data_IF_895115096224
#
_entry.id   IF_895115096224
#
_cell.length_a   1.000
_cell.length_b   1.000
_cell.length_c   1.000
_cell.angle_alpha   90.00
_cell.angle_beta   90.00
_cell.angle_gamma   90.00
#
_symmetry.space_group_name_H-M   'P 1'
#
loop_
_entity.id
_entity.type
_entity.pdbx_description
1 polymer ?
#
# COMPACT_ATOMS: atom_id res chain seq x y z
N UNK A 1 20.99 14.26 12.47
CA UNK A 1 19.87 13.46 12.14
C UNK A 1 19.40 12.16 12.93
N UNK A 2 20.16 11.08 12.41
CA UNK A 2 20.50 10.29 13.67
C UNK A 2 20.87 11.27 15.05
N UNK A 3 21.35 11.90 15.16
CA UNK A 3 21.70 12.66 16.49
C UNK A 3 20.72 12.95 17.25
N UNK A 4 19.56 12.89 17.20
CA UNK A 4 18.43 12.35 17.88
C UNK A 4 18.18 11.06 18.00
N UNK A 5 18.04 9.82 17.67
CA UNK A 5 17.91 8.75 17.74
C UNK A 5 19.43 8.18 16.96
N UNK A 6 20.34 8.12 17.77
CA UNK A 6 21.48 7.53 16.65
C UNK A 6 21.71 6.08 16.64
N UNK A 7 20.61 5.56 17.26
CA UNK A 7 20.27 3.54 17.07
C UNK A 7 19.40 3.60 16.21
N UNK A 8 18.74 4.62 15.71
CA UNK A 8 17.50 4.42 14.77
C UNK A 8 18.33 3.03 13.47
N UNK A 9 17.89 2.10 13.18
CA UNK A 9 17.92 1.33 11.67
C UNK A 9 17.17 0.11 11.98
N UNK A 10 16.19 0.12 10.44
CA UNK A 10 15.54 -1.13 11.06
C UNK A 10 16.24 -2.13 9.57
N UNK A 11 16.22 -3.57 9.69
CA UNK A 11 16.74 -4.37 8.62
C UNK A 11 15.67 -5.13 7.78
N UNK A 12 15.73 -5.66 7.09
CA UNK A 12 14.95 -6.55 6.41
C UNK A 12 15.76 -8.08 6.01
N UNK A 13 15.64 -9.07 6.63
CA UNK A 13 16.45 -10.23 5.80
C UNK A 13 15.62 -11.38 5.63
N UNK A 14 15.95 -11.71 4.22
CA UNK A 14 14.80 -12.92 3.28
C UNK A 14 15.75 -13.95 3.40
N UNK A 15 14.92 -14.83 3.62
CA UNK A 15 15.65 -16.13 3.74
C UNK A 15 14.78 -17.36 2.66
N UNK A 16 15.39 -18.01 1.32
CA UNK A 16 14.83 -18.53 0.33
C UNK A 16 15.51 -19.10 -0.82
N UNK A 17 15.08 -20.33 -1.17
CA UNK A 17 16.26 -20.68 -2.56
C UNK A 17 17.65 -20.81 -2.17
N UNK A 18 17.65 -20.90 -1.03
CA UNK A 18 19.06 -21.38 -0.43
C UNK A 18 20.14 -20.16 -0.20
N UNK A 19 19.47 -19.12 -0.29
CA UNK A 19 20.19 -17.32 -0.28
C UNK A 19 19.44 -16.93 1.23
N UNK A 20 20.25 -15.65 1.15
CA UNK A 20 20.19 -14.83 2.66
C UNK A 20 20.73 -13.03 2.15
N UNK A 21 19.47 -12.63 1.68
CA UNK A 21 20.03 -11.38 1.35
C UNK A 21 19.31 -10.38 2.46
N UNK A 22 19.98 -9.28 2.60
CA UNK A 22 19.63 -8.13 3.91
C UNK A 22 20.03 -7.16 3.52
N UNK A 23 18.69 -5.49 3.35
CA UNK A 23 18.84 -4.65 3.27
C UNK A 23 18.77 -3.58 4.58
N UNK A 24 19.28 -2.69 5.02
CA UNK A 24 19.13 -2.18 5.86
C UNK A 24 18.71 -0.56 5.65
N UNK A 25 17.81 0.36 6.13
CA UNK A 25 17.58 1.60 5.88
C UNK A 25 18.87 2.56 6.38
N UNK A 26 19.74 2.64 6.96
CA UNK A 26 20.87 2.71 7.34
C UNK A 26 22.10 2.26 6.10
N UNK A 27 21.89 1.71 5.52
CA UNK A 27 22.96 1.20 4.51
C UNK A 27 22.67 2.35 3.52
N UNK A 28 21.02 2.20 2.92
CA UNK A 28 20.58 2.94 1.61
C UNK A 28 21.07 4.26 1.92
N UNK A 29 20.62 5.16 3.11
CA UNK A 29 21.26 6.29 3.86
C UNK A 29 22.70 6.69 3.63
N UNK A 30 23.64 5.86 3.79
CA UNK A 30 25.13 6.15 3.29
C UNK A 30 25.58 5.96 1.90
N UNK A 31 24.30 5.55 1.33
CA UNK A 31 24.61 5.52 -0.19
C UNK A 31 23.06 6.32 -1.36
N UNK A 32 23.20 8.02 0.03
CA UNK A 32 22.28 8.65 -0.42
C UNK A 32 20.77 8.19 -1.40
N UNK A 33 20.64 7.19 -1.09
CA UNK A 33 19.74 6.51 -1.73
C UNK A 33 18.04 6.82 -0.47
N UNK A 34 17.68 8.03 -0.52
CA UNK A 34 16.73 9.32 0.20
C UNK A 34 16.58 10.36 -0.40
N UNK A 35 15.21 10.77 -0.06
CA UNK A 35 14.49 11.72 -0.46
C UNK A 35 13.64 12.59 0.99
N UNK A 36 13.40 13.71 1.20
CA UNK A 36 12.85 14.89 1.81
C UNK A 36 10.91 14.51 1.12
N UNK A 37 10.05 13.81 1.61
CA UNK A 37 8.72 13.97 1.26
C UNK A 37 7.99 15.36 2.25
N UNK A 38 8.57 15.30 3.31
CA UNK A 38 8.27 16.63 4.37
C UNK A 38 9.23 16.72 5.18
N UNK A 39 9.97 17.88 4.95
CA UNK A 39 11.04 18.31 4.79
C UNK A 39 11.17 18.92 6.17
N UNK A 40 10.07 20.43 6.31
CA UNK A 40 9.34 21.40 7.29
C UNK A 40 7.91 21.32 7.48
N UNK A 41 7.52 20.37 8.33
CA UNK A 41 5.94 20.41 8.55
C UNK A 41 6.57 20.70 10.48
N UNK A 42 5.02 21.29 10.75
CA UNK A 42 5.11 21.49 12.47
C UNK A 42 4.97 20.67 13.25
N UNK A 43 4.67 19.79 12.65
CA UNK A 43 4.17 18.28 14.14
C UNK A 43 5.18 17.12 13.64
N UNK A 44 5.29 17.17 11.87
CA UNK A 44 5.97 16.01 11.68
C UNK A 44 7.04 16.28 10.77
N UNK A 45 8.55 15.65 10.67
CA UNK A 45 9.05 15.70 9.13
C UNK A 45 8.85 14.02 8.72
N UNK A 46 9.38 13.80 7.45
CA UNK A 46 9.12 12.93 6.52
C UNK A 46 10.51 12.68 5.53
N UNK A 47 10.84 11.45 5.78
CA UNK A 47 12.07 11.12 5.29
C UNK A 47 11.98 9.69 4.63
N UNK A 48 11.72 9.52 3.22
CA UNK A 48 11.79 8.38 2.28
C UNK A 48 13.06 7.75 1.64
N UNK A 49 13.37 6.42 2.57
CA UNK A 49 14.52 6.03 2.38
C UNK A 49 14.39 5.01 1.19
N UNK A 50 15.06 4.84 -0.34
CA UNK A 50 14.54 4.21 -1.45
C UNK A 50 15.51 4.53 -2.69
N UNK A 51 15.23 3.66 -3.28
CA UNK A 51 15.98 3.78 -4.66
C UNK A 51 15.31 3.88 -5.70
N UNK A 52 14.07 4.69 -6.33
CA UNK A 52 13.09 4.43 -7.26
C UNK A 52 13.88 4.50 -8.88
N UNK A 53 15.11 4.49 -8.67
CA UNK A 53 15.78 5.75 -9.83
C UNK A 53 17.09 4.82 -10.70
N UNK A 54 17.83 4.13 -9.41
CA UNK A 54 18.73 3.75 -9.82
C UNK A 54 18.83 1.59 -9.57
N UNK A 55 17.61 1.81 -8.64
CA UNK A 55 17.32 0.27 -8.51
C UNK A 55 18.16 -0.88 -7.95
N UNK A 56 19.71 -0.13 -7.70
CA UNK A 56 20.67 -1.20 -7.01
C UNK A 56 20.44 -1.78 -5.57
N UNK A 57 19.71 -0.88 -4.93
CA UNK A 57 19.05 -1.46 -3.59
C UNK A 57 18.11 -2.53 -3.92
N UNK A 58 16.98 -2.61 -5.15
CA UNK A 58 16.18 -3.80 -5.35
C UNK A 58 17.13 -5.15 -4.69
N UNK A 59 16.98 -6.01 -4.50
CA UNK A 59 17.39 -7.08 -4.14
C UNK A 59 16.73 -8.69 -4.49
N UNK A 60 16.73 -9.77 -4.52
CA UNK A 60 16.17 -10.78 -4.41
C UNK A 60 16.99 -12.24 -4.34
N UNK A 61 16.19 -13.74 -4.45
CA UNK A 61 17.10 -14.48 -3.53
C UNK A 61 17.11 -15.92 -4.38
N UNK A 62 18.75 -15.96 -5.03
CA UNK A 62 18.66 -16.66 -6.43
C UNK A 62 18.03 -16.21 -7.78
N UNK A 63 17.57 -15.15 -8.42
CA UNK A 63 16.89 -14.87 -9.54
C UNK A 63 16.67 -13.32 -9.42
N UNK A 64 15.96 -12.85 -10.17
CA UNK A 64 15.54 -11.42 -10.27
C UNK A 64 15.63 -10.70 -9.09
N UNK A 65 16.02 -9.30 -9.44
CA UNK A 65 15.66 -7.81 -8.07
C UNK A 65 14.80 -7.98 -7.84
N UNK A 66 13.99 -8.51 -7.43
CA UNK A 66 12.01 -8.21 -7.37
C UNK A 66 11.79 -7.46 -6.52
N UNK A 67 12.33 -7.26 -5.17
CA UNK A 67 12.27 -6.66 -4.22
C UNK A 67 12.78 -5.25 -4.14
N UNK A 68 11.60 -4.67 -3.98
CA UNK A 68 12.18 -2.97 -3.59
C UNK A 68 12.02 -2.83 -2.18
N UNK A 69 12.96 -2.71 -1.29
CA UNK A 69 12.84 -1.89 -0.06
C UNK A 69 12.63 -0.23 0.18
N UNK A 70 11.65 0.28 1.13
CA UNK A 70 11.66 1.08 1.04
C UNK A 70 11.04 1.48 2.53
N UNK A 71 11.57 2.89 3.36
CA UNK A 71 11.57 2.81 4.54
C UNK A 71 10.82 4.41 4.55
N UNK A 72 9.72 4.52 5.47
CA UNK A 72 9.29 5.84 5.49
C UNK A 72 9.60 6.23 7.00
N UNK A 73 10.42 7.05 7.35
CA UNK A 73 10.92 7.78 8.77
C UNK A 73 10.59 9.05 8.95
N UNK A 74 9.15 8.64 9.96
CA UNK A 74 8.09 10.22 10.80
C UNK A 74 9.19 10.50 11.46
N UNK A 75 9.51 11.39 11.78
CA UNK A 75 10.17 12.74 12.92
C UNK A 75 9.04 13.33 13.62
N UNK A 76 8.64 12.48 14.75
CA UNK A 76 7.65 14.06 15.51
C UNK A 76 8.68 14.08 16.62
N UNK A 77 9.14 15.28 16.50
CA UNK A 77 9.79 15.97 17.56
C UNK A 77 9.11 16.75 18.17
N UNK A 78 8.01 16.77 18.88
CA UNK A 78 7.38 17.23 20.06
C UNK A 78 7.34 16.43 21.33
N UNK A 79 7.38 14.85 20.56
CA UNK A 79 7.27 13.90 21.37
C UNK A 79 8.45 12.94 21.76
N UNK A 80 9.48 13.37 20.87
CA UNK A 80 10.69 12.63 20.64
C UNK A 80 10.78 11.24 20.23
N UNK A 81 9.89 11.27 19.19
CA UNK A 81 9.86 10.10 18.24
C UNK A 81 9.95 9.60 17.04
N UNK A 82 10.53 8.76 16.61
CA UNK A 82 10.23 8.29 15.49
C UNK A 82 9.54 7.06 15.09
N UNK A 83 8.57 6.92 13.99
CA UNK A 83 8.39 5.81 14.13
C UNK A 83 8.92 5.74 12.49
N UNK A 84 9.10 4.07 12.19
CA UNK A 84 9.85 4.00 10.84
C UNK A 84 8.45 3.02 10.54
N UNK A 85 8.27 3.43 9.03
CA UNK A 85 7.56 1.97 8.27
C UNK A 85 8.44 1.46 7.19
N UNK A 86 8.37 0.28 7.38
CA UNK A 86 9.43 -0.56 6.73
C UNK A 86 8.44 -1.31 5.05
N UNK A 87 8.64 -1.52 4.37
CA UNK A 87 7.63 -2.09 3.09
C UNK A 87 8.54 -2.83 2.25
N UNK A 88 8.62 -3.78 1.75
CA UNK A 88 8.93 -4.23 0.68
C UNK A 88 8.05 -4.78 -0.48
N UNK A 89 8.12 -4.54 -1.50
CA UNK A 89 7.50 -4.21 -2.65
C UNK A 89 7.73 -5.39 -3.69
N UNK A 90 7.06 -6.40 -4.56
CA UNK A 90 7.18 -6.65 -5.58
C UNK A 90 6.60 -6.11 -7.23
N UNK A 91 6.75 -4.97 -7.18
CA UNK A 91 6.29 -4.31 -7.97
C UNK A 91 6.95 -4.01 -9.44
N UNK A 92 8.36 -3.89 -9.66
CA UNK A 92 8.66 -3.95 -10.37
C UNK A 92 8.48 -4.84 -11.83
N UNK A 93 8.43 -3.93 -13.01
CA UNK A 93 7.82 -4.61 -14.19
C UNK A 93 8.64 -5.40 -15.16
N UNK A 94 10.15 -5.38 -14.97
CA UNK A 94 11.00 -5.79 -15.66
C UNK A 94 11.13 -6.85 -14.28
N UNK A 95 10.65 -7.42 -13.00
CA UNK A 95 11.35 -8.35 -12.26
C UNK A 95 10.68 -9.11 -11.68
N UNK A 96 8.88 -8.98 -12.24
CA UNK A 96 7.59 -9.41 -11.67
C UNK A 96 7.98 -10.63 -11.17
N UNK A 97 7.74 -11.66 -10.16
CA UNK A 97 7.38 -12.96 -10.21
C UNK A 97 7.02 -12.90 -8.59
N UNK A 98 6.59 -14.73 -8.40
CA UNK A 98 5.86 -14.99 -7.62
C UNK A 98 6.73 -15.50 -6.90
N UNK A 99 7.37 -15.09 -5.24
CA UNK A 99 8.64 -15.67 -4.43
C UNK A 99 8.46 -16.12 -3.07
N UNK A 100 8.66 -17.74 -2.85
CA UNK A 100 8.49 -18.11 -1.38
C UNK A 100 10.18 -17.54 -0.93
N UNK A 101 9.89 -17.34 0.15
CA UNK A 101 10.43 -16.80 1.37
C UNK A 101 10.35 -16.77 2.86
N UNK A 102 11.22 -17.20 3.93
CA UNK A 102 10.96 -16.55 5.66
C UNK A 102 11.75 -14.98 5.61
N UNK A 103 11.26 -14.50 6.32
CA UNK A 103 11.53 -12.98 6.75
C UNK A 103 11.77 -12.79 8.13
N UNK A 104 12.95 -12.05 8.28
CA UNK A 104 12.87 -11.22 9.64
C UNK A 104 13.40 -10.00 9.64
N UNK A 105 12.76 -8.97 10.59
CA UNK A 105 12.83 -7.81 10.45
C UNK A 105 13.94 -7.14 12.21
N UNK A 106 14.89 -6.87 11.96
CA UNK A 106 15.73 -6.66 13.10
C UNK A 106 16.10 -5.08 13.11
N UNK A 107 15.43 -4.45 14.95
CA UNK A 107 15.84 -2.55 14.66
C UNK A 107 16.86 -2.67 15.89
N UNK A 108 17.37 -1.25 15.70
CA UNK A 108 18.52 -1.11 16.28
C UNK A 108 19.82 -1.12 15.18
N UNK A 109 21.07 -0.15 15.33
CA UNK A 109 21.74 -0.42 14.55
C UNK A 109 22.66 -1.02 15.67
N UNK A 110 23.42 -0.06 16.45
CA UNK A 110 24.46 -0.71 17.60
C UNK A 110 24.19 -2.34 17.94
N UNK A 111 23.01 -2.42 18.89
CA UNK A 111 22.77 -4.00 18.84
C UNK A 111 21.44 -4.37 18.54
N UNK A 112 21.47 -4.19 17.04
CA UNK A 112 20.19 -5.53 16.44
C UNK A 112 19.53 -6.57 17.27
N UNK A 113 18.50 -6.60 17.11
CA UNK A 113 17.17 -7.00 17.86
C UNK A 113 15.91 -7.22 16.96
N UNK A 114 15.78 -8.83 17.26
CA UNK A 114 14.52 -9.55 16.26
C UNK A 114 13.71 -8.68 16.54
N UNK A 115 12.75 -8.10 15.86
CA UNK A 115 11.13 -7.76 16.05
C UNK A 115 10.55 -8.38 15.22
N UNK A 116 10.32 -8.69 14.15
CA UNK A 116 9.15 -9.68 13.66
C UNK A 116 9.92 -11.00 12.95
N UNK A 117 9.67 -12.17 12.55
CA UNK A 117 9.72 -13.15 11.67
C UNK A 117 8.43 -13.78 11.44
N UNK A 118 8.40 -14.12 10.19
CA UNK A 118 7.29 -14.98 9.18
C UNK A 118 8.20 -15.67 8.54
N UNK A 119 7.60 -17.21 8.74
CA UNK A 119 8.02 -18.28 8.16
C UNK A 119 6.90 -18.53 6.51
N UNK A 120 7.37 -19.20 5.38
CA UNK A 120 6.47 -19.42 4.61
C UNK A 120 6.02 -18.60 3.57
N UNK A 121 6.68 -17.35 3.61
CA UNK A 121 5.48 -16.19 3.17
C UNK A 121 5.54 -16.07 1.76
N UNK A 122 4.56 -16.28 0.88
CA UNK A 122 4.01 -16.18 -0.96
C UNK A 122 4.18 -14.98 -1.06
N UNK A 123 5.23 -14.51 -1.59
CA UNK A 123 4.94 -12.47 -1.78
C UNK A 123 4.77 -12.80 -3.32
N UNK A 124 3.70 -12.46 -3.74
CA UNK A 124 2.95 -12.27 -5.08
C UNK A 124 3.65 -11.22 -6.07
N UNK A 125 3.89 -11.57 -6.88
CA UNK A 125 4.14 -10.46 -8.01
C UNK A 125 2.97 -8.94 -7.65
N UNK A 126 3.02 -7.78 -8.09
CA UNK A 126 2.64 -6.48 -7.91
C UNK A 126 1.87 -6.64 -6.53
N UNK A 127 2.44 -7.09 -5.39
CA UNK A 127 1.90 -7.06 -3.92
C UNK A 127 2.84 -6.12 -3.43
N UNK A 128 2.11 -6.20 -2.18
CA UNK A 128 3.54 -5.28 -0.78
C UNK A 128 3.07 -5.54 0.50
N UNK A 129 4.13 -5.35 1.23
CA UNK A 129 3.66 -5.68 2.39
C UNK A 129 4.30 -4.39 3.25
N UNK A 130 3.79 -3.99 4.62
CA UNK A 130 4.60 -3.27 5.17
C UNK A 130 4.35 -3.47 7.00
N UNK A 131 5.16 -2.97 7.69
CA UNK A 131 5.34 -3.36 9.25
C UNK A 131 5.58 -1.86 10.04
N UNK A 132 5.53 -1.50 10.58
CA UNK A 132 5.36 -0.39 11.60
C UNK A 132 6.61 -0.40 12.77
N UNK A 133 7.20 0.30 13.23
CA UNK A 133 8.34 0.43 14.55
C UNK A 133 8.80 1.77 15.09
N UNK A 134 8.39 2.02 16.64
CA UNK A 134 8.71 2.47 17.05
C UNK A 134 10.28 3.03 17.59
N UNK A 135 10.75 4.04 17.51
CA UNK A 135 12.43 4.26 18.00
C UNK A 135 11.97 5.70 19.11
N UNK A 136 12.99 5.15 20.35
CA UNK A 136 12.89 6.47 21.64
C UNK A 136 11.54 6.09 22.57
N UNK A 137 11.55 4.63 22.78
CA UNK A 137 10.21 4.28 24.09
C UNK A 137 9.65 3.26 23.02
N UNK A 138 8.53 3.38 24.00
CA UNK A 138 7.07 2.08 23.64
C UNK A 138 6.91 2.92 22.83
N UNK A 139 5.74 1.85 21.82
CA UNK A 139 4.56 2.95 21.06
C UNK A 139 3.55 3.82 21.52
N UNK A 140 3.98 4.70 21.18
CA UNK A 140 3.41 6.02 21.83
C UNK A 140 1.87 6.12 21.43
N UNK A 141 1.07 5.41 20.75
CA UNK A 141 0.08 5.37 19.95
C UNK A 141 -1.03 5.27 21.16
N UNK A 142 -2.03 6.12 21.51
CA UNK A 142 -2.78 6.15 22.39
C UNK A 142 -4.33 5.17 22.06
N UNK A 143 -4.33 4.20 23.29
CA UNK A 143 -5.83 3.61 22.65
C UNK A 143 -6.79 4.29 22.89
N UNK A 144 -7.37 5.41 22.13
CA UNK A 144 -8.19 6.42 22.62
C UNK A 144 -9.65 6.73 21.37
N UNK A 145 -10.53 6.99 21.87
CA UNK A 145 -11.89 7.28 20.96
C UNK A 145 -11.50 9.10 20.59
N UNK A 146 -11.70 9.09 19.06
CA UNK A 146 -11.48 10.12 18.49
C UNK A 146 -12.59 10.58 17.95
N UNK A 147 -13.02 11.88 18.14
CA UNK A 147 -14.06 12.12 17.50
C UNK A 147 -13.40 12.81 16.11
N UNK A 148 -13.59 12.42 15.15
CA UNK A 148 -13.13 13.32 13.74
C UNK A 148 -14.05 14.20 13.10
N UNK A 149 -14.97 14.59 13.70
CA UNK A 149 -16.07 16.12 13.09
C UNK A 149 -16.38 15.36 11.94
N UNK A 150 -17.53 14.52 12.19
CA UNK A 150 -18.51 13.81 10.81
C UNK A 150 -19.00 14.73 10.02
N UNK A 151 -19.70 16.02 11.09
CA UNK A 151 -19.85 16.71 10.31
C UNK A 151 -19.18 18.03 9.65
N UNK A 152 -18.03 18.34 10.09
CA UNK A 152 -16.77 18.95 9.04
C UNK A 152 -16.45 18.42 7.63
N UNK A 153 -16.18 16.91 8.29
CA UNK A 153 -15.27 15.72 6.74
C UNK A 153 -16.65 15.68 5.98
N UNK A 154 -18.13 15.63 6.57
CA UNK A 154 -19.35 15.70 5.31
C UNK A 154 -19.47 17.02 4.56
N UNK A 155 -19.20 18.15 5.23
CA UNK A 155 -19.01 18.98 4.80
C UNK A 155 -18.16 19.27 3.59
N UNK A 156 -17.23 18.74 3.65
CA UNK A 156 -16.33 19.00 2.46
C UNK A 156 -16.65 17.91 0.89
N UNK A 157 -18.05 17.17 1.30
CA UNK A 157 -18.14 16.40 0.36
C UNK A 157 -17.70 15.37 0.06
N UNK A 158 -16.22 15.51 1.05
CA UNK A 158 -15.18 13.99 0.86
C UNK A 158 -15.90 12.93 0.73
N UNK A 159 -16.68 12.77 1.99
CA UNK A 159 -16.99 11.70 2.61
C UNK A 159 -18.66 11.92 2.44
N UNK A 160 -19.51 10.34 2.45
CA UNK A 160 -20.85 10.24 2.42
C UNK A 160 -21.59 11.12 3.54
N UNK A 161 -22.69 11.49 3.41
CA UNK A 161 -23.16 12.13 4.70
C UNK A 161 -23.90 11.12 5.46
N UNK A 162 -23.26 9.99 6.26
CA UNK A 162 -23.27 9.13 7.39
C UNK A 162 -24.04 9.58 8.70
N UNK A 163 -24.79 8.56 8.93
CA UNK A 163 -26.02 8.97 10.39
C UNK A 163 -24.98 9.72 11.54
N UNK A 164 -25.57 10.54 11.69
CA UNK A 164 -24.76 11.06 13.34
C UNK A 164 -24.87 10.34 14.66
N UNK A 165 -26.04 9.01 14.71
CA UNK A 165 -26.59 8.80 15.53
C UNK A 165 -26.64 7.05 15.56
N UNK A 166 -24.75 6.79 15.12
CA UNK A 166 -24.59 5.34 15.16
C UNK A 166 -24.68 4.68 16.52
N UNK A 167 -25.94 3.64 16.46
CA UNK A 167 -26.17 3.33 17.62
C UNK A 167 -25.68 1.93 18.19
N UNK A 168 -24.60 1.65 17.55
CA UNK A 168 -23.56 0.22 17.68
C UNK A 168 -23.10 0.18 19.32
N UNK A 169 -24.01 -0.77 19.95
CA UNK A 169 -23.71 -1.25 20.96
C UNK A 169 -22.49 -2.01 21.71
N UNK A 170 -21.44 -1.04 23.09
CA UNK A 170 -20.53 -1.72 23.19
C UNK A 170 -20.19 -3.55 23.44
N UNK A 171 -20.71 -3.97 23.31
CA UNK A 171 -20.94 -5.54 23.59
C UNK A 171 -20.99 -5.89 21.67
N UNK A 172 -21.37 -5.48 20.63
CA UNK A 172 -21.36 -5.36 19.06
C UNK A 172 -19.30 -5.00 18.63
N UNK A 173 -19.52 -3.81 19.13
CA UNK A 173 -17.93 -3.42 18.98
C UNK A 173 -16.82 -4.62 19.44
N UNK A 174 -17.23 -5.27 20.83
CA UNK A 174 -16.29 -5.81 21.40
C UNK A 174 -16.24 -7.38 20.90
N UNK A 175 -17.43 -7.90 20.06
CA UNK A 175 -17.31 -9.13 19.47
C UNK A 175 -17.04 -9.10 17.98
N UNK A 176 -17.14 -7.83 17.58
CA UNK A 176 -16.29 -7.58 16.02
C UNK A 176 -14.75 -7.54 16.42
N UNK A 177 -14.44 -6.91 17.50
CA UNK A 177 -13.02 -6.91 17.95
C UNK A 177 -12.50 -7.99 18.27
N UNK A 178 -13.05 -8.88 18.58
CA UNK A 178 -12.63 -10.32 19.51
C UNK A 178 -12.60 -11.06 18.48
N UNK A 179 -13.47 -11.24 17.35
CA UNK A 179 -12.98 -12.08 16.13
C UNK A 179 -12.00 -11.35 15.32
N UNK A 180 -11.49 -10.14 15.31
CA UNK A 180 -10.67 -9.56 14.26
C UNK A 180 -9.15 -9.86 15.40
N UNK A 181 -8.91 -10.56 16.46
CA UNK A 181 -7.57 -10.40 17.16
C UNK A 181 -7.34 -12.04 16.80
N UNK A 182 -8.40 -12.87 16.54
CA UNK A 182 -8.08 -14.22 15.97
C UNK A 182 -7.64 -14.56 14.52
N UNK A 183 -7.88 -13.37 14.02
CA UNK A 183 -7.55 -13.35 12.21
C UNK A 183 -5.84 -13.19 12.25
N UNK A 184 -5.46 -14.12 11.26
CA UNK A 184 -4.12 -13.92 10.65
C UNK A 184 -3.86 -12.71 10.17
N UNK A 185 -2.53 -11.78 10.69
CA UNK A 185 -2.62 -10.41 10.40
C UNK A 185 -1.08 -10.39 10.34
N UNK A 186 -0.27 -11.31 9.44
CA UNK A 186 1.02 -11.83 9.18
C UNK A 186 1.50 -10.95 8.08
N UNK A 187 2.28 -10.77 7.38
CA UNK A 187 2.79 -10.53 5.87
C UNK A 187 2.14 -10.95 4.68
N UNK A 188 1.71 -11.06 3.92
CA UNK A 188 0.79 -11.38 2.78
C UNK A 188 -0.55 -12.36 3.34
N UNK A 189 -0.86 -12.15 4.94
CA UNK A 189 -2.31 -12.68 5.42
C UNK A 189 -3.53 -11.30 5.21
N UNK A 190 -4.35 -11.96 5.33
CA UNK A 190 -5.75 -11.41 5.02
C UNK A 190 -6.94 -10.53 5.87
N UNK A 191 -6.73 -10.53 7.27
CA UNK A 191 -7.25 -10.08 7.92
C UNK A 191 -8.78 -10.42 8.14
N UNK A 192 -9.61 -9.51 7.53
CA UNK A 192 -10.70 -9.07 7.17
C UNK A 192 -11.32 -9.21 5.44
N UNK A 193 -9.83 -8.82 5.10
CA UNK A 193 -10.38 -9.12 3.96
C UNK A 193 -10.47 -10.05 3.09
N UNK A 194 -11.31 -10.21 1.90
CA UNK A 194 -11.97 -11.54 1.02
C UNK A 194 -10.97 -11.33 -0.29
N UNK A 195 -9.51 -12.35 -0.22
CA UNK A 195 -8.72 -11.91 -1.05
C UNK A 195 -8.84 -11.87 -2.13
N UNK A 196 -9.87 -13.06 -2.85
CA UNK A 196 -10.50 -12.99 -4.20
C UNK A 196 -11.73 -12.22 -4.28
N UNK A 197 -11.52 -10.58 -4.86
CA UNK A 197 -12.29 -9.85 -5.02
C UNK A 197 -13.99 -10.28 -5.77
N UNK A 198 -13.32 -11.21 -6.88
CA UNK A 198 -14.75 -11.44 -7.98
C UNK A 198 -15.75 -12.27 -6.79
N UNK A 199 -15.42 -12.85 -5.27
CA UNK A 199 -16.61 -13.47 -4.58
C UNK A 199 -17.80 -12.70 -4.65
N UNK A 200 -19.07 -12.65 -5.11
CA UNK A 200 -20.64 -12.54 -4.82
C UNK A 200 -20.95 -12.80 -3.42
N UNK A 201 -21.91 -11.94 -3.12
CA UNK A 201 -22.22 -11.63 -1.82
C UNK A 201 -21.92 -10.61 -0.84
N UNK A 202 -22.93 -10.27 0.45
CA UNK A 202 -22.39 -9.13 1.08
C UNK A 202 -21.23 -9.30 1.72
N UNK A 203 -20.19 -8.50 2.05
CA UNK A 203 -19.12 -8.37 2.71
C UNK A 203 -19.11 -7.39 3.39
N UNK A 204 -18.49 -6.96 4.61
CA UNK A 204 -17.95 -6.71 5.36
C UNK A 204 -17.37 -5.37 4.70
N UNK A 205 -16.10 -5.99 3.39
CA UNK A 205 -14.51 -5.76 3.27
C UNK A 205 -15.09 -4.71 1.87
N UNK A 206 -16.39 -4.54 1.58
CA UNK A 206 -16.64 -3.36 0.50
C UNK A 206 -17.60 -3.18 0.48
N UNK A 207 -18.04 -2.24 -0.62
CA UNK A 207 -19.06 -1.26 -0.59
C UNK A 207 -18.95 0.04 -0.75
N UNK A 208 -19.00 1.36 -0.48
CA UNK A 208 -18.56 3.07 -0.73
C UNK A 208 -17.08 2.80 0.07
N UNK A 209 -17.24 2.50 0.96
CA UNK A 209 -16.01 2.30 1.61
C UNK A 209 -16.13 0.97 2.75
N UNK A 210 -15.13 0.15 3.22
CA UNK A 210 -15.59 -1.18 4.27
C UNK A 210 -15.79 -0.28 5.39
N UNK A 211 -16.80 -1.68 6.22
CA UNK A 211 -17.72 -1.20 6.76
C UNK A 211 -17.31 -0.79 8.15
N UNK A 212 -16.09 -1.54 8.08
CA UNK A 212 -14.82 -1.39 9.57
C UNK A 212 -14.21 0.24 9.64
N UNK A 213 -13.73 0.75 8.50
CA UNK A 213 -13.58 2.16 8.10
C UNK A 213 -14.53 2.97 8.34
N UNK A 214 -15.69 2.57 8.00
CA UNK A 214 -17.28 3.22 8.10
C UNK A 214 -17.80 3.80 9.77
N UNK A 215 -17.65 2.38 10.68
CA UNK A 215 -17.51 2.26 12.17
C UNK A 215 -16.19 2.94 12.63
N UNK A 216 -15.57 3.03 12.35
CA UNK A 216 -13.77 3.86 12.44
C UNK A 216 -14.36 5.29 12.40
N UNK A 217 -14.89 5.79 11.23
CA UNK A 217 -15.49 7.14 11.03
C UNK A 217 -16.62 7.71 11.90
N UNK A 218 -17.85 6.76 12.46
CA UNK A 218 -19.09 7.64 12.87
C UNK A 218 -19.02 7.36 14.48
N UNK A 219 -18.19 6.02 14.75
CA UNK A 219 -18.49 6.16 16.10
C UNK A 219 -16.55 6.84 17.03
N UNK A 220 -15.43 6.86 16.05
CA UNK A 220 -14.25 7.06 16.85
C UNK A 220 -13.41 5.78 17.14
N UNK A 221 -13.72 4.82 17.65
CA UNK A 221 -13.14 3.78 18.55
C UNK A 221 -12.02 3.38 18.38
N UNK A 222 -11.20 3.36 18.88
CA UNK A 222 -9.64 2.97 19.10
C UNK A 222 -9.80 1.62 18.16
N UNK A 223 -10.85 0.70 18.73
CA UNK A 223 -10.63 -1.02 18.17
C UNK A 223 -11.00 -1.24 16.73
N UNK A 224 -11.63 -0.02 15.72
CA UNK A 224 -11.91 0.23 14.53
C UNK A 224 -11.32 1.32 13.40
N UNK A 225 -10.33 2.03 14.09
CA UNK A 225 -8.67 2.17 13.91
C UNK A 225 -8.50 1.56 13.85
N UNK A 226 -8.21 0.40 14.47
CA UNK A 226 -6.83 -0.54 14.51
C UNK A 226 -7.11 -1.57 13.20
N UNK A 227 -8.37 -1.51 13.35
CA UNK A 227 -9.17 -2.72 12.06
C UNK A 227 -8.84 -2.18 11.25
N UNK A 228 -9.24 -0.67 10.88
CA UNK A 228 -9.25 -0.08 9.62
C UNK A 228 -7.85 0.14 9.24
N UNK A 229 -6.51 0.79 9.88
CA UNK A 229 -5.09 0.59 9.79
C UNK A 229 -4.38 -0.50 9.31
N UNK A 230 -4.34 -1.31 10.27
CA UNK A 230 -4.17 -2.93 9.90
C UNK A 230 -4.66 -3.28 8.56
N UNK A 231 -5.86 -3.63 8.36
CA UNK A 231 -6.64 -4.23 6.89
C UNK A 231 -5.69 -3.02 6.01
N UNK A 232 -5.55 -1.49 6.10
CA UNK A 232 -4.83 -1.19 4.79
C UNK A 232 -3.62 -1.68 4.65
N UNK A 233 -2.75 -1.81 5.50
CA UNK A 233 -1.82 -2.53 5.50
C UNK A 233 -1.67 -4.10 5.02
N UNK A 234 -2.35 -4.51 5.28
CA UNK A 234 -2.52 -5.70 4.68
C UNK A 234 -3.32 -6.23 3.18
N UNK A 235 -4.05 -4.79 2.82
CA UNK A 235 -4.21 -4.51 0.82
C UNK A 235 -3.17 -4.36 0.50
N UNK A 236 -1.34 -4.79 0.53
CA UNK A 236 -0.90 -4.99 0.16
C UNK A 236 -0.87 -5.79 -0.71
N UNK A 237 -1.51 -7.30 -0.70
CA UNK A 237 -1.16 -8.55 -0.52
C UNK A 237 -2.41 -8.59 -2.13
N UNK A 238 -2.93 -7.25 -2.39
CA UNK A 238 -3.26 -7.52 -4.21
C UNK A 238 -2.47 -7.39 -4.71
N UNK A 239 -2.55 -8.23 -6.15
CA UNK A 239 -1.28 -7.95 -7.21
C UNK A 239 -1.46 -6.84 -8.32
N UNK A 240 -1.62 -5.39 -7.68
CA UNK A 240 -2.20 -4.27 -8.35
C UNK A 240 -1.20 -2.87 -8.07
N UNK A 241 -0.31 -3.62 -7.29
CA UNK A 241 0.90 -2.22 -7.13
C UNK A 241 1.94 -2.44 -8.02
N UNK A 242 2.04 -1.50 -9.12
CA UNK A 242 2.89 -1.65 -10.49
C UNK A 242 3.44 -0.80 -10.42
N UNK A 243 4.93 -0.28 -10.47
CA UNK A 243 5.62 0.41 -10.85
C UNK A 243 6.60 0.28 -12.28
N UNK A 244 6.51 1.52 -12.85
CA UNK A 244 7.69 2.26 -13.98
C UNK A 244 8.87 1.45 -14.02
N UNK A 245 9.96 1.02 -14.97
CA UNK A 245 11.01 0.73 -14.75
C UNK A 245 11.87 1.12 -15.34
N UNK A 246 11.93 1.75 -16.75
CA UNK A 246 12.49 2.75 -17.67
C UNK A 246 12.64 3.37 -17.43
N UNK A 247 13.78 3.94 -17.58
CA UNK A 247 14.08 6.02 -17.49
C UNK A 247 14.25 6.47 -18.69
N UNK A 248 13.72 5.93 -20.07
CA UNK A 248 13.38 6.26 -21.61
C UNK A 248 11.86 6.66 -21.44
N UNK A 249 10.78 5.97 -20.92
CA UNK A 249 9.56 6.26 -20.44
C UNK A 249 8.90 7.85 -20.38
N UNK A 250 7.94 8.07 -20.58
CA UNK A 250 7.02 9.17 -19.78
C UNK A 250 6.04 8.71 -19.42
N UNK A 251 5.70 9.00 -18.03
CA UNK A 251 4.46 9.14 -17.65
C UNK A 251 3.39 9.71 -17.74
N UNK A 252 3.59 11.18 -18.23
CA UNK A 252 2.36 12.06 -19.00
C UNK A 252 2.18 11.82 -20.41
N UNK A 253 1.22 12.67 -21.13
CA UNK A 253 1.09 12.38 -22.30
C UNK A 253 1.10 13.59 -23.37
N UNK A 254 2.25 14.62 -22.21
CA UNK A 254 3.28 15.66 -22.98
C UNK A 254 4.87 15.24 -23.07
N UNK A 255 4.84 14.29 -22.07
CA UNK A 255 6.37 13.21 -22.38
C UNK A 255 7.20 14.48 -21.66
N UNK A 256 6.93 15.33 -20.55
CA UNK A 256 7.12 16.28 -19.52
C UNK A 256 7.66 15.35 -17.93
N UNK A 257 7.41 13.71 -17.84
CA UNK A 257 7.40 13.55 -16.49
C UNK A 257 7.88 12.27 -17.02
N UNK A 258 9.31 11.85 -16.25
CA UNK A 258 9.96 10.34 -16.82
C UNK A 258 9.07 9.66 -15.81
N UNK A 259 8.90 8.23 -16.92
CA UNK A 259 8.16 7.26 -15.56
C UNK A 259 8.80 6.73 -14.82
N UNK A 260 10.31 6.36 -14.64
CA UNK A 260 10.83 5.40 -13.70
C UNK A 260 10.54 5.75 -12.69
N UNK A 261 10.32 4.63 -11.47
CA UNK A 261 9.57 4.87 -10.34
C UNK A 261 8.35 5.15 -9.70
N UNK A 262 7.84 5.59 -10.74
CA UNK A 262 6.14 6.27 -10.86
C UNK A 262 5.37 4.97 -11.00
N UNK A 263 4.35 4.85 -10.20
CA UNK A 263 3.03 4.00 -10.41
C UNK A 263 2.85 3.68 -12.41
N UNK A 264 2.67 2.19 -12.50
CA UNK A 264 2.16 1.89 -13.87
C UNK A 264 1.66 2.85 -14.57
N UNK A 265 2.08 3.39 -15.92
CA UNK A 265 1.31 4.85 -16.45
C UNK A 265 0.95 4.02 -17.84
N UNK A 266 -0.10 3.98 -18.43
CA UNK A 266 -0.74 4.25 -19.69
C UNK A 266 -0.37 5.10 -20.94
N UNK A 267 0.34 5.99 -20.17
CA UNK A 267 1.13 7.04 -21.16
C UNK A 267 2.32 5.84 -21.84
N UNK A 268 3.03 5.72 -20.71
CA UNK A 268 4.28 4.74 -21.08
C UNK A 268 4.17 3.54 -21.99
N UNK A 269 2.96 3.06 -21.73
CA UNK A 269 2.88 1.94 -21.99
C UNK A 269 1.20 1.47 -22.45
N UNK A 270 0.98 2.26 -23.67
CA UNK A 270 -0.36 2.26 -24.58
C UNK A 270 -1.08 0.86 -24.64
N UNK A 271 -0.20 0.09 -24.85
CA UNK A 271 -0.43 -1.48 -25.79
C UNK A 271 -0.73 -2.11 -24.41
N UNK A 272 0.04 -2.15 -23.69
CA UNK A 272 -0.50 -3.09 -21.85
C UNK A 272 -1.16 -3.10 -21.29
N UNK A 273 -2.16 -4.67 -21.21
CA UNK A 273 -2.97 -4.27 -20.48
C UNK A 273 -2.86 -5.64 -19.79
N UNK A 274 -4.01 -5.93 -18.25
CA UNK A 274 -3.86 -6.24 -17.24
C UNK A 274 -5.80 -6.99 -16.90
N UNK A 275 -6.22 -7.94 -17.74
CA UNK A 275 -7.48 -8.47 -17.67
C UNK A 275 -8.27 -8.97 -16.41
N UNK A 276 -7.11 -9.83 -15.85
CA UNK A 276 -7.60 -10.51 -14.64
C UNK A 276 -7.01 -10.29 -13.50
N UNK A 277 -5.84 -9.36 -13.57
CA UNK A 277 -4.52 -9.38 -12.41
C UNK A 277 -4.33 -10.34 -12.07
N UNK A 278 -4.60 -11.74 -12.54
CA UNK A 278 -4.49 -12.91 -11.82
C UNK A 278 -3.18 -13.92 -12.48
N UNK A 279 -2.15 -12.99 -13.59
CA UNK A 279 -1.07 -13.04 -14.08
C UNK A 279 -1.33 -13.45 -15.71
N UNK A 280 -2.59 -12.83 -16.03
CA UNK A 280 -2.67 -13.14 -17.48
C UNK A 280 -1.94 -11.50 -17.88
N UNK A 281 -0.86 -11.25 -18.74
CA UNK A 281 -0.44 -9.89 -18.96
C UNK A 281 -0.27 -10.18 -20.91
N UNK A 282 -1.10 -9.02 -21.37
CA UNK A 282 -1.19 -8.94 -23.17
C UNK A 282 -0.12 -7.89 -23.29
N UNK A 283 0.89 -7.89 -24.19
CA UNK A 283 1.72 -7.36 -24.63
C UNK A 283 3.07 -7.55 -23.89
N UNK A 284 3.39 -8.73 -23.98
CA UNK A 284 3.65 -9.61 -22.24
C UNK A 284 4.97 -8.86 -21.19
N UNK A 285 4.91 -9.34 -20.22
CA UNK A 285 6.13 -9.71 -19.23
C UNK A 285 5.84 -11.19 -18.86
N UNK A 286 6.57 -12.10 -19.42
CA UNK A 286 6.24 -13.56 -18.95
C UNK A 286 6.46 -13.74 -17.45
N UNK A 287 5.79 -13.05 -16.62
CA UNK A 287 5.55 -13.25 -14.77
C UNK A 287 5.81 -14.62 -14.42
N UNK A 288 6.96 -15.30 -13.73
CA UNK A 288 6.98 -16.46 -12.78
C UNK A 288 5.82 -16.52 -11.50
N UNK A 289 5.48 -18.00 -12.00
CA UNK A 289 4.49 -17.48 -10.43
C UNK A 289 4.63 -19.23 -9.65
N UNK A 290 3.91 -18.80 -8.40
CA UNK A 290 4.25 -20.47 -7.82
C UNK A 290 3.23 -21.19 -8.07
N UNK A 291 2.93 -22.27 -8.05
CA UNK A 291 2.17 -23.38 -8.22
C UNK A 291 1.37 -23.25 -6.50
N UNK A 292 -0.25 -23.07 -7.04
CA UNK A 292 -1.12 -22.78 -5.66
C UNK A 292 -0.56 -21.47 -4.98
N UNK A 293 -0.36 -20.69 -5.97
CA UNK A 293 -0.18 -19.40 -4.66
C UNK A 293 -1.43 -18.61 -4.01
N UNK A 294 -1.56 -18.11 -3.13
CA UNK A 294 -2.44 -17.30 -2.63
C UNK A 294 -3.55 -16.65 -2.99
N UNK A 295 -4.92 -16.75 -2.69
CA UNK A 295 -5.70 -16.30 -4.18
C UNK A 295 -6.14 -14.91 -3.97
N UNK A 296 -5.22 -14.08 -3.69
CA UNK A 296 -5.62 -12.73 -3.81
C UNK A 296 -5.20 -12.23 -4.97
N UNK A 297 -6.64 -11.98 -5.57
CA UNK A 297 -7.08 -11.74 -6.73
C UNK A 297 -8.34 -10.52 -7.05
N UNK A 298 -7.68 -9.38 -7.68
CA UNK A 298 -7.85 -8.12 -7.88
C UNK A 298 -9.33 -8.40 -8.79
N UNK A 299 -10.02 -7.31 -8.75
CA UNK A 299 -11.23 -7.07 -9.73
C UNK A 299 -11.79 -5.86 -9.76
N UNK A 300 -12.47 -5.02 -10.38
CA UNK A 300 -13.36 -3.99 -10.74
C UNK A 300 -14.71 -4.06 -9.92
N UNK A 301 -15.34 -5.02 -10.61
CA UNK A 301 -16.78 -5.12 -9.75
C UNK A 301 -16.88 -4.90 -8.32
N UNK A 302 -15.78 -5.71 -7.68
CA UNK A 302 -15.51 -5.81 -6.12
C UNK A 302 -14.27 -5.25 -5.18
N UNK A 303 -13.82 -3.95 -5.74
CA UNK A 303 -12.79 -3.64 -5.37
C UNK A 303 -12.82 -2.61 -3.62
N UNK A 304 -12.85 -2.99 -2.76
CA UNK A 304 -12.61 -1.92 -1.72
C UNK A 304 -12.23 -0.57 -1.77
N UNK A 305 -12.04 -0.18 -0.69
CA UNK A 305 -11.16 1.37 -0.24
C UNK A 305 -10.90 0.92 0.85
N UNK A 306 -9.44 0.48 0.89
CA UNK A 306 -8.63 0.63 1.97
C UNK A 306 -7.69 1.48 2.18
N UNK A 307 -7.65 2.62 1.53
CA UNK A 307 -6.63 3.79 1.56
C UNK A 307 -6.85 4.90 1.74
N UNK A 308 -8.30 5.65 1.32
CA UNK A 308 -8.33 6.94 1.51
C UNK A 308 -9.02 8.03 2.19
N UNK A 309 -9.75 6.62 3.46
CA UNK A 309 -9.78 7.16 4.47
C UNK A 309 -8.50 7.27 5.53
N UNK A 310 -8.19 6.26 5.49
CA UNK A 310 -6.32 5.89 6.47
C UNK A 310 -5.66 6.65 6.04
N UNK A 311 -5.42 7.33 4.67
CA UNK A 311 -4.63 8.39 4.22
C UNK A 311 -5.16 9.87 5.04
N UNK A 312 -6.33 10.27 4.79
CA UNK A 312 -6.86 11.40 5.26
C UNK A 312 -6.75 12.01 6.76
N UNK A 313 -6.82 10.89 7.87
CA UNK A 313 -7.24 10.62 9.14
C UNK A 313 -5.42 10.48 9.28
N UNK A 314 -4.53 9.75 9.01
CA UNK A 314 -3.16 9.72 9.61
C UNK A 314 -2.12 10.51 8.62
N UNK A 315 -2.33 11.14 7.44
CA UNK A 315 -1.49 11.46 6.38
C UNK A 315 -0.54 10.50 5.38
N UNK A 316 -0.57 9.34 6.64
CA UNK A 316 0.87 8.36 6.17
C UNK A 316 1.06 8.36 4.94
N UNK A 317 1.89 8.55 4.29
CA UNK A 317 2.36 8.45 2.79
C UNK A 317 2.42 7.32 2.27
N UNK A 318 2.43 6.33 2.67
CA UNK A 318 2.38 4.56 2.06
C UNK A 318 0.71 4.66 1.94
N UNK A 319 -0.24 4.81 2.42
CA UNK A 319 -1.64 4.93 2.23
C UNK A 319 -1.76 5.93 0.79
N UNK A 320 -1.31 6.91 0.21
CA UNK A 320 -1.87 7.76 -0.52
C UNK A 320 -0.92 6.71 -1.88
N UNK A 321 0.33 6.30 -1.66
CA UNK A 321 1.13 5.58 -2.49
C UNK A 321 0.13 4.71 -2.86
N UNK A 322 -0.17 3.80 -2.23
CA UNK A 322 -0.85 2.74 -2.55
C UNK A 322 -2.44 2.84 -2.85
N UNK A 323 -2.74 3.88 -3.12
CA UNK A 323 -3.80 4.59 -3.74
C UNK A 323 -3.75 4.68 -4.97
N UNK A 324 -2.64 5.49 -5.15
CA UNK A 324 -2.46 5.68 -6.61
C UNK A 324 -1.55 4.34 -7.37
N UNK A 325 -0.92 3.57 -6.95
CA UNK A 325 -0.54 2.32 -7.50
C UNK A 325 -1.67 1.31 -7.93
N UNK A 326 -2.94 1.57 -7.00
CA UNK A 326 -3.89 1.01 -7.21
C UNK A 326 -4.64 1.34 -8.38
N UNK A 327 -4.84 2.57 -8.48
CA UNK A 327 -5.71 3.67 -9.43
C UNK A 327 -5.24 3.17 -10.65
N UNK A 328 -3.93 3.58 -10.67
CA UNK A 328 -2.95 3.21 -11.94
C UNK A 328 -3.21 1.46 -12.35
N UNK A 329 -2.90 0.62 -11.57
CA UNK A 329 -3.14 -0.24 -12.05
C UNK A 329 -4.98 -0.79 -12.50
N UNK A 330 -5.91 -0.01 -12.13
CA UNK A 330 -6.74 -0.20 -12.49
C UNK A 330 -7.35 0.49 -13.96
N UNK A 331 -6.36 1.83 -13.77
CA UNK A 331 -6.30 2.34 -15.37
C UNK A 331 -5.57 0.88 -16.60
N UNK A 332 -4.76 0.16 -16.35
CA UNK A 332 -4.24 -0.67 -17.13
C UNK A 332 -4.76 -2.18 -17.11
N UNK A 333 -6.06 -2.23 -16.39
CA UNK A 333 -7.15 -3.30 -16.54
C UNK A 333 -7.09 -3.96 -18.12
N UNK A 334 -7.77 -3.24 -18.94
CA UNK A 334 -8.41 -3.27 -20.48
C UNK A 334 -7.65 -2.83 -21.56
N UNK A 335 -7.84 -3.27 -22.57
CA UNK A 335 -7.24 -2.88 -23.84
C UNK A 335 -7.96 -1.30 -24.12
N UNK A 336 -6.62 -1.24 -25.35
CA UNK A 336 -7.00 0.00 -26.09
C UNK A 336 -8.58 -0.19 -27.02
N UNK A 337 -9.24 0.50 -27.00
CA UNK A 337 -10.50 0.09 -28.39
C UNK A 337 -11.52 0.57 -27.51
N UNK A 338 -12.25 0.51 -28.64
CA UNK A 338 -14.27 1.36 -27.96
C UNK A 338 -14.73 0.24 -26.82
N UNK A 339 -14.24 -0.96 -27.20
CA UNK A 339 -14.49 -1.75 -25.84
C UNK A 339 -13.35 -2.09 -24.79
N UNK A 340 -12.28 -1.86 -24.63
CA UNK A 340 -11.96 -1.18 -23.50
C UNK A 340 -11.74 -0.15 -22.96
N UNK A 341 -10.66 1.11 -23.08
CA UNK A 341 -10.14 2.21 -22.36
C UNK A 341 -10.84 3.27 -23.64
N UNK A 342 -11.67 2.91 -24.42
CA UNK A 342 -12.69 3.79 -25.25
C UNK A 342 -11.85 4.57 -26.43
N UNK A 343 -12.52 4.84 -27.05
CA UNK A 343 -12.46 5.45 -28.56
C UNK A 343 -10.90 6.43 -28.59
N UNK A 344 -10.55 6.48 -27.40
CA UNK A 344 -9.14 7.72 -27.22
C UNK A 344 -8.52 6.75 -26.40
N UNK A 345 -8.37 5.64 -25.88
CA UNK A 345 -7.82 4.51 -25.12
C UNK A 345 -7.25 5.07 -23.75
N UNK A 346 -7.35 5.84 -23.18
CA UNK A 346 -6.87 7.01 -22.25
C UNK A 346 -7.81 6.73 -20.82
N UNK A 347 -8.92 6.79 -20.62
CA UNK A 347 -9.54 6.60 -19.70
C UNK A 347 -11.24 5.78 -19.02
N UNK A 348 -11.29 5.02 -20.38
CA UNK A 348 -12.56 4.47 -20.15
C UNK A 348 -12.47 3.34 -19.36
N UNK A 349 -13.36 2.92 -18.78
CA UNK A 349 -13.54 1.72 -17.82
C UNK A 349 -15.24 0.61 -18.34
N UNK A 350 -14.84 0.16 -18.84
CA UNK A 350 -15.42 -1.05 -19.82
C UNK A 350 -15.60 -2.31 -18.15
N UNK A 351 -16.73 -1.97 -18.04
CA UNK A 351 -16.81 -3.26 -16.43
C UNK A 351 -18.54 -2.90 -16.33
N UNK A 352 -18.84 -3.85 -15.91
CA UNK A 352 -20.11 -4.02 -14.91
C UNK A 352 -20.22 -2.79 -14.32
N UNK A 353 -21.71 -2.31 -14.22
CA UNK A 353 -22.05 -0.83 -13.18
C UNK A 353 -20.95 -0.91 -11.94
N UNK A 354 -21.25 -1.72 -11.54
CA UNK A 354 -20.73 -1.38 -9.86
C UNK A 354 -18.97 -1.97 -10.15
N UNK A 355 -18.55 -2.31 -11.22
CA UNK A 355 -16.99 -1.93 -11.28
C UNK A 355 -16.68 -0.69 -12.23
N UNK A 356 -17.38 0.41 -13.01
CA UNK A 356 -17.31 1.28 -13.18
C UNK A 356 -17.47 2.17 -12.51
N UNK A 357 -18.75 2.04 -11.25
CA UNK A 357 -18.29 3.16 -9.83
C UNK A 357 -17.41 2.77 -9.01
N UNK A 358 -17.07 1.58 -8.02
CA UNK A 358 -16.13 1.42 -7.67
C UNK A 358 -14.16 1.92 -8.17
N UNK A 359 -14.37 1.60 -9.82
CA UNK A 359 -13.06 1.92 -9.93
C UNK A 359 -12.90 3.02 -10.23
N UNK A 360 -13.99 3.68 -10.82
CA UNK A 360 -13.99 5.47 -11.06
C UNK A 360 -13.99 6.09 -9.52
N UNK A 361 -14.42 5.47 -8.19
CA UNK A 361 -14.24 6.14 -7.13
C UNK A 361 -12.32 6.40 -6.71
N UNK A 362 -12.22 5.08 -6.95
CA UNK A 362 -10.82 4.64 -6.73
C UNK A 362 -10.04 5.76 -7.18
N UNK A 363 -10.22 6.28 -9.08
CA UNK A 363 -9.42 6.55 -9.33
C UNK A 363 -9.59 8.73 -8.89
N UNK A 364 -11.17 8.65 -8.81
CA UNK A 364 -11.38 10.17 -8.02
C UNK A 364 -10.43 10.48 -6.81
N UNK A 365 -9.78 9.34 -6.26
CA UNK A 365 -10.24 9.74 -4.93
C UNK A 365 -8.40 9.79 -4.62
N UNK A 366 -7.62 8.97 -6.03
CA UNK A 366 -6.72 9.23 -6.27
C UNK A 366 -5.99 10.46 -6.52
N UNK A 367 -6.67 11.22 -7.76
CA UNK A 367 -6.46 12.54 -8.09
C UNK A 367 -6.91 13.71 -6.78
N UNK A 368 -7.95 13.40 -5.98
CA UNK A 368 -8.33 14.33 -5.29
C UNK A 368 -7.12 14.04 -4.21
N UNK A 369 -6.64 12.99 -3.51
CA UNK A 369 -5.83 13.39 -2.09
C UNK A 369 -4.51 13.52 -2.59
N UNK A 370 -3.93 13.05 -4.12
CA UNK A 370 -2.57 13.51 -4.66
C UNK A 370 -2.39 15.34 -4.11
N UNK A 371 -1.50 15.84 -3.29
CA UNK A 371 -1.46 17.16 -3.28
C UNK A 371 -0.91 17.40 -4.87
N UNK A 372 -1.42 19.26 -4.67
CA UNK A 372 -0.82 19.81 -5.68
C UNK A 372 0.24 19.67 -6.62
N UNK A 373 1.05 19.58 -7.75
CA UNK A 373 2.26 19.20 -8.09
C UNK A 373 3.16 18.23 -7.42
N UNK A 374 2.11 17.08 -6.59
CA UNK A 374 2.92 15.81 -6.55
C UNK A 374 3.33 15.24 -7.78
N UNK A 375 4.98 14.79 -7.43
CA UNK A 375 5.26 14.30 -8.88
C UNK A 375 5.02 12.68 -7.45
N UNK A 376 4.18 12.09 -7.87
CA UNK A 376 4.22 10.41 -7.20
C UNK A 376 5.48 9.47 -7.47
#
# INVERSE_FOLDING_TARGET
MFTAIPDADISISLSGNGTIATVSARNLISQNLYYWNIQQGNIRCELVVTDHITRKADFGLNGPKSFRPIFYFEFWRSINRLRVRAVLENSNLDTLQDVMYNVTISKGYSSPSLVYSQNNVQHLFGARWTRIFWFGGQDPEPRVNFNYNLDYLSATFFIPNYPRNNTQKESQIQNYYYYWTQKPKGVMEAGYWTPYMPTTGMRDDIGIMPEFVHAWLTLGDWRYREISLVSADLAGGWKCHFREVDPQLYFDRNQTVPAIGKPISLNAHPSLWFPDNAGKYYGALNVPQLPNAKNWVFDGAHQPDPFSIPYILTGDSYYLESLQLWAASGVMRLNNGQYGRGMTGYGGINDQVRGQAWTFRTRCFAALLSPDNSQP
#
